data_IF_933768642349
#
_entry.id   IF_933768642349
#
_cell.length_a   1.000
_cell.length_b   1.000
_cell.length_c   1.000
_cell.angle_alpha   90.00
_cell.angle_beta   90.00
_cell.angle_gamma   90.00
#
_symmetry.space_group_name_H-M   'P 1'
#
loop_
_entity.id
_entity.type
_entity.pdbx_description
1 polymer ?
#
# COMPACT_ATOMS: atom_id res chain seq x y z
N UNK A 1 2.19 11.15 -13.16
CA UNK A 1 3.66 10.82 -13.39
C UNK A 1 3.92 11.00 -14.68
N UNK A 2 3.86 10.34 -15.32
CA UNK A 2 4.34 11.02 -17.38
C UNK A 2 3.70 12.16 -17.60
N UNK A 3 2.61 13.05 -17.26
CA UNK A 3 2.58 14.72 -17.62
C UNK A 3 2.99 15.25 -17.12
N UNK A 4 3.65 15.10 -15.42
CA UNK A 4 4.35 15.86 -15.02
C UNK A 4 6.04 15.85 -15.53
N UNK A 5 6.27 14.78 -15.78
CA UNK A 5 7.84 14.85 -16.52
C UNK A 5 7.72 15.26 -17.74
N UNK A 6 6.76 15.24 -18.79
CA UNK A 6 6.94 15.93 -19.62
C UNK A 6 6.40 17.73 -19.60
N UNK A 7 5.43 18.22 -18.94
CA UNK A 7 5.56 19.42 -17.99
C UNK A 7 6.60 19.77 -18.13
N UNK A 8 7.88 18.83 -17.42
CA UNK A 8 9.09 20.06 -16.30
C UNK A 8 9.95 19.27 -17.14
N UNK A 9 10.03 18.79 -17.91
CA UNK A 9 10.94 18.29 -18.59
C UNK A 9 12.75 18.99 -19.13
N UNK A 10 12.24 20.72 -19.07
CA UNK A 10 13.39 21.39 -19.56
C UNK A 10 14.14 21.67 -17.49
N UNK A 11 13.51 21.46 -16.77
CA UNK A 11 13.90 21.49 -15.60
C UNK A 11 14.87 19.94 -15.05
N UNK A 12 14.42 18.88 -15.44
CA UNK A 12 15.28 17.76 -15.24
C UNK A 12 16.41 17.88 -16.27
N UNK A 13 16.26 18.64 -17.38
CA UNK A 13 17.48 18.55 -18.73
C UNK A 13 18.34 19.47 -17.61
N UNK A 14 17.99 20.51 -16.97
CA UNK A 14 18.91 21.89 -16.61
C UNK A 14 19.34 21.42 -14.82
N UNK A 15 18.93 19.79 -14.44
CA UNK A 15 19.79 19.29 -13.67
C UNK A 15 19.07 19.85 -12.45
N UNK A 16 17.91 20.93 -12.61
CA UNK A 16 17.19 21.09 -11.47
C UNK A 16 16.08 20.76 -10.17
N UNK A 17 15.92 19.93 -11.22
CA UNK A 17 15.25 18.17 -10.44
C UNK A 17 16.31 17.42 -10.46
N UNK A 18 16.60 16.98 -9.27
CA UNK A 18 17.57 15.49 -9.00
C UNK A 18 16.60 14.61 -9.04
N UNK A 19 15.69 14.46 -8.36
CA UNK A 19 15.00 13.33 -7.32
C UNK A 19 12.96 13.77 -7.87
N UNK A 20 12.65 12.49 -7.38
CA UNK A 20 10.68 12.82 -7.61
C UNK A 20 10.65 11.88 -6.33
N UNK A 21 9.69 12.32 -5.37
CA UNK A 21 9.37 11.63 -4.01
C UNK A 21 7.74 11.18 -4.84
N UNK A 22 8.16 9.60 -3.98
CA UNK A 22 6.37 9.50 -4.48
C UNK A 22 5.66 8.43 -3.10
N UNK A 23 4.35 9.27 -2.82
CA UNK A 23 3.94 8.64 -2.10
C UNK A 23 3.38 7.12 -2.08
N UNK A 24 3.55 6.09 -1.22
CA UNK A 24 2.65 5.28 -1.17
C UNK A 24 1.78 4.65 -0.64
N UNK A 25 0.71 5.88 -0.49
CA UNK A 25 -0.20 5.90 0.42
C UNK A 25 -1.19 4.21 0.47
N UNK A 26 -1.36 3.64 1.17
CA UNK A 26 -2.91 2.79 1.25
C UNK A 26 -3.63 3.18 0.11
N UNK A 27 -3.47 2.02 -1.11
CA UNK A 27 -4.46 1.80 -2.27
C UNK A 27 -5.88 2.71 -2.10
N UNK A 28 -6.10 3.62 -1.70
CA UNK A 28 -7.83 3.84 -1.58
C UNK A 28 -7.48 3.92 -0.08
N UNK A 29 -8.65 4.39 1.27
CA UNK A 29 -9.24 5.54 0.92
C UNK A 29 -8.96 6.94 1.72
N UNK A 30 -8.87 8.17 2.25
CA UNK A 30 -9.22 8.87 2.83
C UNK A 30 -10.40 8.05 3.84
N UNK A 31 -9.38 7.57 5.84
CA UNK A 31 -10.00 6.87 6.47
C UNK A 31 -11.28 7.70 7.05
N UNK A 32 -12.43 8.62 6.44
CA UNK A 32 -13.13 9.43 6.67
C UNK A 32 -14.36 10.03 5.98
N UNK A 33 -14.32 9.31 4.54
CA UNK A 33 -15.86 9.64 4.14
C UNK A 33 -16.55 8.35 3.69
N UNK A 34 -17.45 8.12 4.26
CA UNK A 34 -18.96 7.74 4.38
C UNK A 34 -18.96 7.51 2.52
N UNK A 35 -19.83 6.66 1.84
CA UNK A 35 -20.57 6.28 0.35
C UNK A 35 -19.37 4.90 -0.20
N UNK A 36 -19.35 3.83 -0.26
CA UNK A 36 -18.94 2.57 -0.87
C UNK A 36 -17.70 2.28 -0.98
N UNK A 37 -16.94 2.69 -0.05
CA UNK A 37 -15.49 2.55 -0.23
C UNK A 37 -14.94 1.07 -0.55
N UNK A 38 -15.58 0.32 -0.55
CA UNK A 38 -15.67 -1.48 -0.67
C UNK A 38 -15.85 -2.33 -1.68
N UNK A 39 -15.17 -1.87 -3.13
CA UNK A 39 -15.17 -2.30 -3.98
C UNK A 39 -14.03 -3.02 -4.80
N UNK A 40 -12.90 -2.29 -4.20
CA UNK A 40 -11.71 -2.89 -5.16
C UNK A 40 -10.87 -3.71 -4.43
N UNK A 41 -10.93 -3.60 -2.97
CA UNK A 41 -10.31 -4.43 -1.59
C UNK A 41 -11.03 -5.25 -1.69
N UNK A 42 -12.55 -5.20 -1.35
CA UNK A 42 -13.87 -6.12 -1.50
C UNK A 42 -12.96 -7.17 -2.72
N UNK A 43 -13.44 -6.76 -4.10
CA UNK A 43 -13.54 -8.02 -5.03
C UNK A 43 -12.29 -8.49 -4.62
N UNK A 44 -10.62 -7.72 -4.99
CA UNK A 44 -9.55 -8.57 -4.68
C UNK A 44 -9.42 -9.69 -3.95
N UNK A 45 -9.73 -9.26 -2.77
CA UNK A 45 -9.86 -10.34 -1.35
C UNK A 45 -10.92 -11.65 -1.71
N UNK A 46 -12.14 -11.42 -2.13
CA UNK A 46 -13.00 -11.99 -2.81
C UNK A 46 -12.67 -13.05 -3.33
N UNK A 47 -12.08 -12.67 -4.72
CA UNK A 47 -11.25 -13.70 -5.52
C UNK A 47 -9.75 -14.50 -5.07
N UNK A 48 -9.22 -13.93 -3.96
CA UNK A 48 -8.36 -14.56 -3.25
C UNK A 48 -8.91 -15.85 -2.62
N UNK A 49 -9.83 -14.88 -1.88
CA UNK A 49 -10.91 -16.39 -0.90
C UNK A 49 -11.16 -17.54 -1.87
N UNK A 50 -11.81 -17.35 -2.73
CA UNK A 50 -12.37 -18.67 -4.08
C UNK A 50 -11.43 -19.29 -4.55
N UNK A 51 -9.83 -18.61 -4.87
CA UNK A 51 -8.76 -19.40 -5.34
C UNK A 51 -8.35 -19.99 -4.16
N UNK A 52 -7.99 -19.38 -2.85
CA UNK A 52 -8.00 -20.58 -2.28
C UNK A 52 -8.84 -21.71 -1.41
N UNK A 53 -10.33 -21.83 -2.20
CA UNK A 53 -11.02 -22.75 -1.64
C UNK A 53 -11.99 -21.93 -0.26
N UNK A 54 -11.76 -21.23 0.24
CA UNK A 54 -12.49 -20.36 1.55
C UNK A 54 -13.28 -19.22 0.86
N UNK A 55 -14.40 -19.43 0.30
CA UNK A 55 -15.23 -18.61 0.01
C UNK A 55 -15.80 -17.75 1.17
N UNK A 56 -15.84 -17.83 2.08
CA UNK A 56 -16.25 -17.32 3.34
C UNK A 56 -15.73 -16.25 3.94
N UNK A 57 -13.84 -16.42 3.61
CA UNK A 57 -13.10 -15.42 4.14
C UNK A 57 -12.84 -14.11 2.99
N UNK A 58 -13.89 -14.34 2.20
CA UNK A 58 -13.94 -13.04 0.91
C UNK A 58 -14.54 -11.78 2.00
N UNK A 59 -14.03 -11.51 3.26
CA UNK A 59 -13.96 -10.45 3.69
C UNK A 59 -13.11 -10.04 5.37
N UNK A 60 -12.85 -8.65 5.30
CA UNK A 60 -12.19 -8.55 6.22
C UNK A 60 -12.38 -9.23 7.47
N UNK A 61 -11.83 -8.83 8.70
CA UNK A 61 -12.39 -8.84 10.11
C UNK A 61 -13.04 -7.95 10.58
N UNK A 62 -14.07 -8.45 11.44
CA UNK A 62 -14.59 -7.39 11.78
C UNK A 62 -14.56 -6.98 13.50
N UNK A 63 -13.75 -8.22 14.06
CA UNK A 63 -12.97 -8.01 15.52
C UNK A 63 -11.90 -7.13 14.76
N UNK A 64 -11.82 -6.29 14.60
CA UNK A 64 -10.25 -5.75 14.19
C UNK A 64 -10.22 -4.40 14.89
N UNK A 65 -11.35 -3.57 15.67
CA UNK A 65 -11.41 -2.47 16.42
C UNK A 65 -11.74 -1.63 15.43
N UNK A 66 -11.50 -0.33 15.69
CA UNK A 66 -11.18 0.90 14.71
C UNK A 66 -9.89 1.64 14.87
N UNK A 67 -10.27 2.75 14.25
CA UNK A 67 -8.92 2.57 13.80
C UNK A 67 -7.92 3.30 15.30
N UNK A 68 -8.46 3.78 16.42
CA UNK A 68 -7.67 4.52 17.53
C UNK A 68 -7.40 3.22 18.64
N UNK A 69 -8.45 1.56 18.59
CA UNK A 69 -8.14 0.92 19.35
C UNK A 69 -6.27 0.05 19.82
N UNK A 70 -6.74 0.23 21.08
CA UNK A 70 -5.22 -0.30 21.25
C UNK A 70 -5.33 -2.17 20.99
N UNK A 71 -4.12 -2.94 20.58
CA UNK A 71 -3.93 -3.79 20.14
C UNK A 71 -4.80 -4.83 21.07
N UNK A 72 -4.27 -4.61 21.95
CA UNK A 72 -4.87 -5.38 23.43
C UNK A 72 -6.71 -5.22 23.36
N UNK A 73 -7.13 -4.66 23.18
CA UNK A 73 -8.91 -4.19 22.81
C UNK A 73 -9.15 -4.97 22.32
N UNK A 74 -8.30 -5.26 20.71
CA UNK A 74 -8.86 -6.03 20.07
C UNK A 74 -8.95 -7.71 19.88
N UNK A 75 -9.91 -8.03 19.44
CA UNK A 75 -10.20 -9.34 19.76
C UNK A 75 -9.30 -10.31 18.17
N UNK A 76 -9.17 -9.21 17.03
CA UNK A 76 -8.07 -9.89 16.09
C UNK A 76 -6.65 -9.61 16.64
N UNK A 77 -6.16 -8.68 17.08
CA UNK A 77 -4.76 -8.37 17.44
C UNK A 77 -4.24 -8.72 18.52
N UNK A 78 -5.21 -8.79 19.80
CA UNK A 78 -4.45 -8.89 20.95
C UNK A 78 -3.43 -10.63 21.09
N UNK A 79 -2.79 -10.59 22.20
CA UNK A 79 -2.45 -11.78 22.38
C UNK A 79 -2.77 -13.02 22.34
N UNK A 80 -2.55 -13.51 21.07
CA UNK A 80 -3.19 -15.25 20.96
C UNK A 80 -5.04 -14.78 20.24
N UNK A 81 -4.77 -13.20 19.80
CA UNK A 81 -5.79 -13.01 19.06
C UNK A 81 -6.17 -13.64 17.58
N UNK A 82 -7.27 -13.43 16.76
CA UNK A 82 -7.41 -14.23 15.43
C UNK A 82 -6.52 -13.76 14.59
N UNK A 83 -5.16 -12.49 14.48
CA UNK A 83 -4.53 -12.59 13.25
C UNK A 83 -3.68 -14.15 13.22
N UNK A 84 -3.13 -14.66 14.31
CA UNK A 84 -2.69 -15.98 14.07
C UNK A 84 -3.31 -17.30 13.31
N UNK A 85 -4.96 -17.22 13.78
CA UNK A 85 -5.35 -18.29 13.28
C UNK A 85 -5.50 -18.63 11.66
N UNK A 86 -6.30 -19.63 11.06
CA UNK A 86 -6.25 -19.86 9.85
C UNK A 86 -6.75 -18.61 9.06
N UNK A 87 -8.00 -17.81 9.58
CA UNK A 87 -7.92 -17.02 8.35
C UNK A 87 -7.38 -15.76 8.54
N UNK A 88 -6.92 -15.55 10.00
CA UNK A 88 -6.09 -14.16 9.88
C UNK A 88 -4.52 -14.47 8.99
N UNK A 89 -4.44 -15.54 9.31
CA UNK A 89 -2.49 -15.67 8.73
C UNK A 89 -3.03 -15.75 7.11
N UNK A 90 -4.63 -16.47 6.68
CA UNK A 90 -4.95 -16.08 5.56
C UNK A 90 -5.27 -14.22 4.64
N UNK A 91 -5.85 -13.73 5.53
CA UNK A 91 -5.72 -12.14 5.71
C UNK A 91 -5.04 -11.22 5.17
N UNK A 92 -3.94 -11.40 6.63
CA UNK A 92 -2.90 -10.64 6.34
C UNK A 92 -1.33 -10.67 5.50
N UNK A 93 -1.44 -12.13 5.01
CA UNK A 93 -0.87 -12.89 4.16
C UNK A 93 -1.46 -12.16 1.97
N UNK A 94 -2.92 -12.23 2.49
CA UNK A 94 -3.30 -11.41 1.00
C UNK A 94 -3.11 -9.90 0.75
N UNK A 95 -3.29 -9.60 2.23
CA UNK A 95 -3.32 -7.75 2.67
C UNK A 95 -1.89 -7.38 2.18
N UNK A 96 -0.88 -8.06 2.79
CA UNK A 96 0.75 -7.59 2.78
C UNK A 96 0.90 -8.13 1.41
N UNK A 97 0.50 -8.68 0.64
CA UNK A 97 1.09 -9.48 -0.63
C UNK A 97 0.12 -7.86 -1.76
N UNK A 98 -0.69 -7.73 -1.24
CA UNK A 98 -1.65 -6.74 -2.43
C UNK A 98 -1.31 -5.41 -1.80
N UNK A 99 -0.59 -5.17 -1.07
CA UNK A 99 0.07 -3.60 -0.86
C UNK A 99 1.36 -3.73 -1.15
N UNK A 100 2.46 -4.91 -1.60
CA UNK A 100 3.35 -4.92 -1.71
C UNK A 100 3.44 -4.89 -3.63
N UNK A 101 2.42 -5.69 -4.24
CA UNK A 101 2.18 -5.81 -5.59
C UNK A 101 1.72 -4.23 -6.02
N UNK A 102 0.80 -3.53 -5.28
CA UNK A 102 0.42 -2.14 -5.74
C UNK A 102 1.92 -1.68 -5.47
N UNK A 103 2.78 -1.41 -4.28
CA UNK A 103 4.19 -0.58 -4.53
C UNK A 103 4.52 -1.07 -5.88
N UNK A 104 5.04 -1.92 -6.23
CA UNK A 104 5.50 -2.28 -7.45
C UNK A 104 5.02 -1.75 -8.55
N UNK A 105 3.81 -1.65 -8.48
CA UNK A 105 2.72 -1.80 -9.63
C UNK A 105 3.72 0.35 -10.49
N UNK A 106 3.26 1.16 -8.72
CA UNK A 106 3.12 2.08 -8.60
C UNK A 106 5.04 2.57 -8.87
N UNK A 107 5.95 2.16 -8.61
CA UNK A 107 7.43 2.00 -8.82
C UNK A 107 8.15 1.78 -10.08
N UNK A 108 7.28 1.16 -10.70
CA UNK A 108 7.41 0.41 -11.83
C UNK A 108 6.63 1.53 -12.87
N UNK A 109 5.67 2.32 -12.78
CA UNK A 109 5.03 3.08 -13.66
C UNK A 109 6.12 4.42 -13.10
N UNK A 110 6.82 4.32 -12.23
CA UNK A 110 7.49 5.55 -11.79
C UNK A 110 8.89 5.70 -12.77
N UNK A 111 9.43 4.55 -12.49
CA UNK A 111 10.80 4.11 -12.53
C UNK A 111 10.54 4.56 -14.67
N UNK A 112 9.54 3.57 -15.73
CA UNK A 112 9.04 4.61 -16.75
C UNK A 112 8.69 5.95 -17.00
N UNK A 113 8.05 6.49 -16.18
CA UNK A 113 7.81 8.02 -16.21
C UNK A 113 9.20 8.97 -15.81
N UNK A 114 10.48 8.41 -15.36
CA UNK A 114 11.68 9.51 -14.83
C UNK A 114 12.55 8.87 -14.73
N UNK A 115 12.83 8.12 -16.37
CA UNK A 115 14.11 7.67 -16.64
C UNK A 115 15.22 8.68 -16.31
N UNK A 116 16.45 7.54 -15.84
CA UNK A 116 17.59 8.44 -15.31
C UNK A 116 17.41 9.38 -14.13
N UNK A 117 16.29 9.26 -14.06
CA UNK A 117 16.09 10.69 -12.46
C UNK A 117 15.82 9.54 -11.33
N UNK A 118 16.59 9.80 -9.79
CA UNK A 118 16.51 9.53 -8.69
C UNK A 118 14.63 9.10 -8.02
N UNK A 119 14.65 8.21 -8.17
CA UNK A 119 13.53 7.95 -7.51
C UNK A 119 13.17 7.66 -5.89
N UNK A 120 12.35 8.80 -5.23
CA UNK A 120 12.71 8.51 -3.60
C UNK A 120 10.72 7.77 -3.47
N UNK A 121 11.07 6.64 -2.75
CA UNK A 121 9.68 6.73 -2.14
C UNK A 121 9.47 6.71 -1.16
N UNK A 122 8.31 7.11 -0.59
CA UNK A 122 7.85 7.62 0.89
C UNK A 122 6.52 6.48 1.19
N UNK A 123 6.24 5.72 2.09
CA UNK A 123 4.96 5.13 2.39
C UNK A 123 5.16 6.36 4.22
N UNK A 124 3.90 6.66 3.53
CA UNK A 124 3.04 7.02 4.91
C UNK A 124 2.02 6.52 5.97
N UNK A 125 2.17 6.49 6.74
CA UNK A 125 1.61 5.94 7.45
C UNK A 125 0.42 7.37 8.34
N UNK A 126 -0.97 7.21 8.49
CA UNK A 126 -1.17 8.88 9.26
C UNK A 126 -0.98 9.41 10.58
N UNK A 127 -0.57 8.10 11.42
CA UNK A 127 -0.40 8.38 12.16
C UNK A 127 0.87 8.11 13.21
N UNK A 128 2.34 7.41 12.69
CA UNK A 128 3.49 6.77 13.50
C UNK A 128 4.25 7.67 12.88
N UNK A 129 5.27 8.50 14.07
CA UNK A 129 6.42 9.34 13.57
C UNK A 129 7.20 8.55 12.25
N UNK A 130 7.15 9.13 11.46
CA UNK A 130 7.73 8.62 9.36
C UNK A 130 9.04 7.96 9.64
N UNK A 131 8.23 6.45 9.04
CA UNK A 131 9.61 5.11 8.85
C UNK A 131 9.77 5.98 7.62
N UNK A 132 10.37 7.22 6.71
CA UNK A 132 11.09 6.92 5.56
C UNK A 132 12.08 5.96 4.82
N UNK A 133 11.53 4.80 4.26
CA UNK A 133 12.28 3.91 3.77
C UNK A 133 12.65 4.41 1.87
N UNK A 134 13.64 5.23 2.23
CA UNK A 134 14.13 5.87 0.54
C UNK A 134 14.49 4.53 0.44
N UNK A 135 14.00 3.93 -0.62
CA UNK A 135 14.23 3.02 -1.81
C UNK A 135 14.58 3.61 -2.95
N UNK A 136 16.23 3.75 -3.26
CA UNK A 136 16.92 4.13 -4.05
C UNK A 136 17.39 3.21 -4.80
N UNK A 137 16.39 3.40 -6.81
CA UNK A 137 16.87 2.54 -7.23
C UNK A 137 18.70 3.24 -7.84
N UNK A 138 19.55 2.86 -7.14
CA UNK A 138 20.57 2.34 -8.06
C UNK A 138 20.65 1.06 -8.52
N UNK A 139 20.43 1.13 -9.93
CA UNK A 139 20.70 0.68 -10.85
C UNK A 139 21.93 -0.18 -10.73
N UNK A 140 21.86 -1.81 -10.48
CA UNK A 140 23.11 -2.65 -10.36
C UNK A 140 24.19 -2.27 -11.69
N UNK A 141 25.39 -1.75 -11.25
CA UNK A 141 26.68 -1.99 -12.24
C UNK A 141 26.62 -3.18 -12.58
#
# INVERSE_FOLDING_TARGET
MRSFRTEFDDLFAEGLISAVEIGLGASGEDIQKEWDGDILVSHSLRRAAKLGGHSFWARGPDNAGHYNSMLHETEFFCEQGDYDNYYGRFFLLWYSKTLIDHADNVLSLATLAFEETKVIVKVVFPDYQLFTIVVSSQLYD
#
